data_IF_233796542537
#
_entry.id   IF_233796542537
#
_cell.length_a   1.000
_cell.length_b   1.000
_cell.length_c   1.000
_cell.angle_alpha   90.00
_cell.angle_beta   90.00
_cell.angle_gamma   90.00
#
_symmetry.space_group_name_H-M   'P 1'
#
loop_
_entity.id
_entity.type
_entity.pdbx_description
1 polymer ?
#
# COMPACT_ATOMS: atom_id res chain seq x y z
N UNK A 1 24.97 -18.41 0.44
CA UNK A 1 24.00 -19.11 0.62
C UNK A 1 23.36 -19.51 -0.82
N UNK A 2 22.50 -20.53 -0.56
CA UNK A 2 22.39 -21.05 -1.73
C UNK A 2 21.38 -20.46 -2.45
N UNK A 3 21.79 -20.46 -3.85
CA UNK A 3 20.13 -19.50 -4.69
C UNK A 3 18.59 -20.16 -4.52
N UNK A 4 17.51 -19.33 -4.89
CA UNK A 4 16.31 -19.98 -4.87
C UNK A 4 16.26 -20.93 -5.59
N UNK A 5 16.85 -21.13 -6.82
CA UNK A 5 16.94 -22.42 -8.16
C UNK A 5 17.79 -23.04 -7.37
N UNK A 6 18.56 -22.98 -6.66
CA UNK A 6 19.34 -23.98 -5.87
C UNK A 6 18.69 -25.15 -5.23
N UNK A 7 17.74 -24.32 -4.38
CA UNK A 7 16.89 -24.80 -3.07
C UNK A 7 15.65 -25.65 -4.41
N UNK A 8 15.33 -25.10 -5.39
CA UNK A 8 14.32 -25.64 -5.71
C UNK A 8 14.52 -26.94 -6.61
N UNK A 9 15.98 -26.84 -7.57
CA UNK A 9 16.09 -28.16 -8.14
C UNK A 9 16.74 -29.05 -7.37
N UNK A 10 17.25 -28.83 -5.64
CA UNK A 10 17.73 -30.09 -4.91
C UNK A 10 16.37 -30.37 -4.40
N UNK A 11 15.18 -29.66 -3.83
CA UNK A 11 13.55 -30.34 -3.80
C UNK A 11 13.43 -31.29 -4.80
N UNK A 12 13.84 -30.95 -6.12
CA UNK A 12 13.35 -31.66 -7.17
C UNK A 12 13.89 -33.03 -7.27
N UNK A 13 15.56 -33.28 -6.66
CA UNK A 13 16.51 -33.98 -6.53
C UNK A 13 16.38 -35.06 -5.35
N UNK A 14 15.57 -34.59 -3.91
CA UNK A 14 15.14 -35.48 -3.32
C UNK A 14 13.85 -36.01 -3.55
N UNK A 15 12.83 -35.48 -4.20
CA UNK A 15 11.22 -36.19 -4.84
C UNK A 15 12.22 -37.25 -5.48
N UNK A 16 12.85 -37.11 -6.42
CA UNK A 16 13.11 -38.31 -6.88
C UNK A 16 13.92 -39.25 -6.53
N UNK A 17 14.73 -38.95 -5.31
CA UNK A 17 15.49 -39.97 -4.39
C UNK A 17 14.27 -40.63 -3.79
N UNK A 18 13.22 -40.03 -3.76
CA UNK A 18 12.86 -40.49 -2.80
C UNK A 18 11.41 -41.50 -3.05
N UNK A 19 11.03 -40.86 -4.34
CA UNK A 19 10.18 -41.88 -5.30
C UNK A 19 10.98 -43.40 -5.56
N UNK A 20 12.51 -43.30 -6.04
CA UNK A 20 13.16 -43.93 -6.18
C UNK A 20 13.06 -45.63 -4.71
N UNK A 21 13.54 -44.49 -3.90
CA UNK A 21 13.47 -45.24 -2.10
C UNK A 21 12.16 -45.98 -2.03
N UNK A 22 10.87 -45.72 -2.47
CA UNK A 22 9.55 -46.13 -2.50
C UNK A 22 9.77 -47.25 -3.49
N UNK A 23 9.94 -47.24 -4.58
CA UNK A 23 10.20 -48.29 -5.09
C UNK A 23 11.06 -49.67 -4.49
N UNK A 24 12.31 -48.79 -4.62
CA UNK A 24 13.27 -50.33 -3.28
C UNK A 24 12.71 -50.49 -1.98
N UNK A 25 11.59 -49.64 -1.25
CA UNK A 25 11.09 -50.57 -0.23
C UNK A 25 9.68 -51.48 -0.61
N UNK A 26 9.02 -51.20 -1.75
CA UNK A 26 8.14 -52.27 -1.85
C UNK A 26 8.60 -53.53 -2.61
N UNK A 27 10.22 -53.53 -2.90
CA UNK A 27 10.48 -54.51 -3.15
C UNK A 27 11.73 -55.65 -2.17
N UNK A 28 11.65 -54.76 -1.57
CA UNK A 28 12.77 -55.07 -0.25
C UNK A 28 11.74 -55.72 0.65
N UNK A 29 9.91 -54.87 0.59
CA UNK A 29 9.37 -55.51 1.12
C UNK A 29 8.71 -57.12 0.88
N UNK A 30 8.49 -57.34 -0.76
CA UNK A 30 8.36 -58.67 -1.45
C UNK A 30 9.37 -59.52 -0.89
N UNK A 31 10.84 -59.15 -1.07
CA UNK A 31 11.61 -60.48 -1.12
C UNK A 31 11.73 -60.69 0.15
N UNK A 32 11.74 -59.68 1.22
CA UNK A 32 11.37 -60.28 2.59
C UNK A 32 10.25 -61.09 3.09
N UNK A 33 9.12 -60.89 2.85
CA UNK A 33 7.86 -61.79 2.31
C UNK A 33 7.99 -63.23 1.65
N UNK A 34 9.08 -63.28 0.65
CA UNK A 34 8.98 -64.74 -0.21
C UNK A 34 9.97 -65.11 1.00
N UNK A 35 10.92 -64.76 1.16
CA UNK A 35 12.03 -65.50 2.47
C UNK A 35 11.45 -65.78 3.95
N UNK A 36 10.17 -65.57 3.94
CA UNK A 36 9.36 -65.73 5.48
C UNK A 36 8.93 -66.72 4.80
N UNK A 37 7.89 -66.62 3.41
CA UNK A 37 6.76 -67.76 3.12
C UNK A 37 7.82 -69.02 2.62
N UNK A 38 9.09 -69.02 2.24
CA UNK A 38 10.73 -70.24 2.09
C UNK A 38 10.75 -70.77 3.38
N UNK A 39 10.43 -69.81 4.46
CA UNK A 39 10.81 -70.55 6.17
C UNK A 39 12.22 -69.85 6.06
N UNK A 40 12.71 -68.96 5.88
CA UNK A 40 14.11 -67.92 5.81
C UNK A 40 13.98 -67.34 6.46
N UNK A 41 14.97 -66.55 7.23
CA UNK A 41 14.70 -65.22 8.36
C UNK A 41 14.89 -64.31 6.84
N UNK A 42 13.68 -63.45 7.32
CA UNK A 42 13.73 -62.09 6.42
C UNK A 42 14.74 -61.13 7.01
N UNK A 43 15.41 -60.52 5.82
CA UNK A 43 16.50 -59.15 5.92
C UNK A 43 16.27 -57.96 7.00
N UNK A 44 17.46 -57.07 6.99
CA UNK A 44 16.50 -55.96 7.58
C UNK A 44 16.71 -54.61 6.54
N UNK A 45 16.42 -55.11 5.52
CA UNK A 45 16.64 -54.08 4.48
C UNK A 45 15.56 -53.26 4.02
N UNK A 46 14.28 -53.38 4.56
CA UNK A 46 13.33 -52.76 4.51
C UNK A 46 13.18 -51.76 5.91
N UNK A 47 13.55 -52.18 6.69
CA UNK A 47 14.06 -51.55 7.87
C UNK A 47 14.95 -50.25 7.48
N UNK A 48 15.73 -50.52 6.59
CA UNK A 48 17.13 -49.62 6.35
C UNK A 48 16.34 -48.57 5.43
N UNK A 49 15.68 -48.81 4.40
CA UNK A 49 15.31 -47.95 3.15
C UNK A 49 14.24 -46.96 3.85
N UNK A 50 13.40 -47.27 5.03
CA UNK A 50 12.68 -47.05 5.73
C UNK A 50 13.12 -45.60 6.61
N UNK A 51 14.31 -46.22 7.32
CA UNK A 51 15.59 -44.47 7.67
C UNK A 51 15.49 -43.61 6.92
N UNK A 52 16.21 -44.47 5.55
CA UNK A 52 16.74 -43.72 4.14
C UNK A 52 15.55 -42.17 4.25
N UNK A 53 14.23 -43.26 4.06
CA UNK A 53 13.02 -42.18 3.50
C UNK A 53 12.77 -41.08 4.66
N UNK A 54 12.68 -41.37 5.64
CA UNK A 54 12.51 -40.53 6.86
C UNK A 54 13.63 -39.43 6.48
N UNK A 55 15.12 -39.06 6.35
CA UNK A 55 15.79 -38.69 6.39
C UNK A 55 15.64 -37.74 4.98
N UNK A 56 15.12 -38.03 4.43
CA UNK A 56 14.73 -37.34 2.90
C UNK A 56 13.57 -36.51 3.32
N UNK A 57 12.63 -37.06 3.86
CA UNK A 57 11.79 -36.38 4.07
C UNK A 57 11.73 -35.40 4.96
N UNK A 58 13.24 -35.60 6.05
CA UNK A 58 13.07 -34.29 6.87
C UNK A 58 14.30 -33.12 6.40
N UNK A 59 15.08 -33.78 5.20
CA UNK A 59 15.48 -33.27 4.23
C UNK A 59 14.48 -31.80 3.29
N UNK A 60 13.63 -32.70 2.92
CA UNK A 60 12.62 -31.93 1.83
C UNK A 60 11.56 -31.21 2.74
N UNK A 61 11.22 -31.49 4.12
CA UNK A 61 10.44 -30.45 4.91
C UNK A 61 11.32 -29.08 5.63
N UNK A 62 12.85 -28.86 5.81
CA UNK A 62 13.89 -27.95 6.16
C UNK A 62 13.81 -27.16 4.59
N UNK A 63 13.91 -27.82 3.50
CA UNK A 63 13.76 -27.07 2.14
C UNK A 63 12.79 -26.39 2.10
N UNK A 64 11.73 -26.57 2.23
CA UNK A 64 10.17 -26.32 1.73
C UNK A 64 10.38 -25.14 3.37
N UNK A 65 10.80 -25.35 4.12
CA UNK A 65 10.64 -24.35 5.22
C UNK A 65 11.69 -22.65 4.83
N UNK A 66 12.82 -23.55 4.42
CA UNK A 66 13.24 -22.27 4.04
C UNK A 66 12.97 -21.22 2.75
N UNK A 67 12.45 -22.10 1.61
CA UNK A 67 11.84 -21.41 1.42
C UNK A 67 10.68 -20.23 0.90
N UNK A 68 9.29 -20.80 2.05
CA UNK A 68 8.96 -20.47 2.43
C UNK A 68 8.92 -18.93 3.13
N UNK A 69 10.08 -19.12 4.11
CA UNK A 69 10.86 -17.98 5.02
C UNK A 69 10.84 -17.07 4.03
N UNK A 70 11.98 -17.41 2.97
CA UNK A 70 12.56 -16.42 1.40
C UNK A 70 11.53 -15.55 1.05
N UNK A 71 10.34 -16.80 0.92
CA UNK A 71 9.45 -15.88 -0.02
C UNK A 71 8.55 -14.66 0.77
N UNK A 72 8.50 -15.34 2.01
CA UNK A 72 7.34 -14.22 2.81
C UNK A 72 8.70 -12.92 3.37
N UNK A 73 9.92 -13.06 3.18
CA UNK A 73 10.73 -11.89 2.96
C UNK A 73 10.84 -10.92 1.98
N UNK A 74 11.37 -11.84 1.39
CA UNK A 74 11.05 -11.24 -0.11
C UNK A 74 9.47 -10.17 -0.24
N UNK A 75 8.49 -10.54 -0.23
CA UNK A 75 7.11 -10.04 0.21
C UNK A 75 7.20 -9.15 1.20
N UNK A 76 7.87 -8.98 2.35
CA UNK A 76 8.07 -7.80 3.12
C UNK A 76 8.52 -6.72 2.63
N UNK A 77 9.76 -7.16 2.12
CA UNK A 77 10.90 -5.85 1.17
C UNK A 77 10.06 -5.37 0.40
N UNK A 78 9.24 -6.21 -0.61
CA UNK A 78 8.58 -5.35 -1.68
C UNK A 78 7.74 -4.81 -0.79
N UNK A 79 6.40 -4.60 0.30
CA UNK A 79 6.01 -4.01 1.12
C UNK A 79 6.76 -2.69 1.44
N UNK A 80 7.55 -2.96 2.18
CA UNK A 80 8.11 -1.73 2.22
C UNK A 80 9.25 -0.67 1.82
N UNK A 81 9.24 -1.15 0.95
CA UNK A 81 9.79 -0.16 -0.77
C UNK A 81 8.84 0.48 -1.20
N UNK A 82 7.54 -0.19 -1.60
CA UNK A 82 6.23 0.22 -1.93
C UNK A 82 5.97 1.37 -1.15
N UNK A 83 6.09 1.16 0.12
CA UNK A 83 5.18 2.45 0.86
C UNK A 83 6.37 3.38 1.21
N UNK A 84 7.83 2.73 1.36
CA UNK A 84 8.96 4.06 1.46
C UNK A 84 8.68 5.22 0.23
N UNK A 85 8.79 4.57 -0.93
CA UNK A 85 8.22 5.38 -2.24
C UNK A 85 7.22 5.93 -2.26
N UNK A 86 6.25 5.28 -1.42
CA UNK A 86 4.83 6.30 -1.63
C UNK A 86 4.72 7.78 -0.41
N UNK A 87 5.56 7.30 0.74
CA UNK A 87 5.60 8.14 1.46
C UNK A 87 6.57 9.57 0.79
N UNK A 88 7.93 9.09 0.26
CA UNK A 88 8.68 10.08 -0.62
C UNK A 88 7.76 10.85 -2.04
N UNK A 89 7.16 10.28 -2.14
CA UNK A 89 5.73 10.93 -2.69
C UNK A 89 5.09 11.68 -2.74
N UNK A 90 4.39 11.22 -1.75
CA UNK A 90 3.62 12.05 -0.33
C UNK A 90 4.40 13.36 0.30
N UNK A 91 5.41 12.98 0.00
CA UNK A 91 6.05 14.44 0.94
C UNK A 91 6.12 15.37 -0.08
N UNK A 92 6.44 14.75 -1.23
CA UNK A 92 6.50 15.91 -2.95
C UNK A 92 5.26 16.55 -3.11
N UNK A 93 3.77 15.87 -2.64
CA UNK A 93 2.38 16.28 -2.90
C UNK A 93 2.11 17.00 -1.98
N UNK A 94 2.57 16.75 -0.69
CA UNK A 94 2.09 17.56 0.18
C UNK A 94 2.66 19.34 0.53
N UNK A 95 4.27 19.17 0.01
CA UNK A 95 4.26 20.54 -0.80
C UNK A 95 3.82 21.40 -1.17
N UNK A 96 2.97 20.35 -2.16
CA UNK A 96 2.61 21.55 -3.33
C UNK A 96 1.28 21.87 -2.82
N UNK A 97 0.53 20.87 -2.03
CA UNK A 97 -0.77 20.96 -1.52
C UNK A 97 -0.82 22.28 -0.33
N UNK A 98 0.56 22.31 0.19
CA UNK A 98 0.32 23.64 1.25
C UNK A 98 0.61 25.10 0.03
N UNK A 99 1.01 24.82 -0.72
CA UNK A 99 0.92 25.72 -1.94
C UNK A 99 0.09 26.63 -2.35
N UNK A 100 -0.59 25.63 -2.78
CA UNK A 100 -2.52 25.75 -2.63
C UNK A 100 -3.18 26.30 -1.71
N UNK A 101 -3.18 25.66 -0.74
CA UNK A 101 -3.92 26.13 0.75
C UNK A 101 -3.15 27.83 0.60
N UNK A 102 -2.15 27.96 0.80
CA UNK A 102 -1.64 29.35 0.74
C UNK A 102 -1.85 29.78 -0.31
N UNK A 103 -2.06 29.82 -1.51
CA UNK A 103 -2.88 30.49 -2.49
C UNK A 103 -4.00 31.15 -2.04
N UNK A 104 -4.90 29.59 -2.12
CA UNK A 104 -6.42 30.02 -1.62
C UNK A 104 -6.34 30.94 -0.47
N UNK A 105 -6.02 30.99 0.19
CA UNK A 105 -6.31 31.68 1.78
C UNK A 105 -5.78 33.40 1.50
N UNK A 106 -4.57 33.23 -0.14
CA UNK A 106 -4.63 34.96 -0.10
C UNK A 106 -5.46 35.46 -1.59
N UNK A 107 -5.98 34.42 -2.25
CA UNK A 107 -6.72 34.95 -2.88
C UNK A 107 -7.89 35.58 -2.07
N UNK A 108 -8.34 34.17 -1.19
CA UNK A 108 -9.84 34.59 -0.29
C UNK A 108 -9.46 36.24 0.29
N UNK A 109 -8.57 36.29 0.94
CA UNK A 109 -7.69 38.18 1.49
C UNK A 109 -7.97 39.09 0.10
N UNK A 110 -7.69 39.13 -0.76
CA UNK A 110 -7.51 39.77 -2.09
C UNK A 110 -8.93 39.89 -2.49
N UNK A 111 -9.77 38.79 -2.57
CA UNK A 111 -11.05 38.87 -2.96
C UNK A 111 -12.17 40.26 -2.89
N UNK A 112 -12.03 40.70 -2.02
CA UNK A 112 -13.19 41.37 -1.38
C UNK A 112 -12.66 42.87 -2.30
N UNK A 113 -11.29 43.21 -1.94
CA UNK A 113 -10.52 44.68 -2.41
C UNK A 113 -10.79 44.40 -4.43
N UNK A 114 -10.84 43.22 -5.05
CA UNK A 114 -10.97 42.95 -6.20
C UNK A 114 -12.32 43.06 -6.89
N UNK A 115 -13.23 42.36 -5.66
CA UNK A 115 -14.79 42.65 -6.42
C UNK A 115 -14.98 44.43 -5.43
N UNK A 116 -14.87 45.20 -4.94
CA UNK A 116 -15.39 46.47 -4.68
C UNK A 116 -14.62 47.14 -5.59
N UNK A 117 -13.11 46.70 -6.37
CA UNK A 117 -12.51 47.43 -7.95
C UNK A 117 -13.52 47.58 -9.12
N UNK A 118 -13.66 46.31 -9.22
CA UNK A 118 -14.63 45.93 -10.02
C UNK A 118 -15.82 46.72 -10.40
N UNK A 119 -16.46 46.71 -8.93
CA UNK A 119 -17.98 47.41 -8.68
C UNK A 119 -17.54 49.55 -8.85
N UNK A 120 -16.31 49.59 -8.69
CA UNK A 120 -16.23 50.83 -9.12
C UNK A 120 -15.56 51.17 -10.01
N UNK A 121 -14.75 50.19 -10.91
CA UNK A 121 -14.58 50.50 -12.69
C UNK A 121 -16.06 50.63 -13.44
N UNK A 122 -16.70 49.31 -13.21
CA UNK A 122 -17.68 48.82 -14.03
C UNK A 122 -19.17 49.74 -13.87
N UNK A 123 -19.65 50.37 -12.28
CA UNK A 123 -20.06 51.37 -11.84
C UNK A 123 -19.83 52.95 -12.13
N UNK A 124 -18.82 53.04 -12.65
CA UNK A 124 -18.92 54.43 -13.30
C UNK A 124 -18.52 54.59 -14.61
N UNK A 125 -19.22 53.54 -15.60
CA UNK A 125 -19.61 53.87 -17.14
C UNK A 125 -21.05 54.16 -17.07
N UNK A 126 -21.06 55.70 -17.13
CA UNK A 126 -22.04 56.56 -17.50
C UNK A 126 -22.63 56.76 -18.71
N UNK A 127 -22.04 55.81 -19.74
CA UNK A 127 -22.12 55.87 -21.08
C UNK A 127 -23.17 54.42 -21.57
N UNK A 128 -23.42 54.03 -20.85
CA UNK A 128 -23.86 52.44 -21.22
C UNK A 128 -25.37 52.12 -20.44
N UNK A 129 -26.14 52.82 -19.88
CA UNK A 129 -27.17 51.77 -19.23
C UNK A 129 -27.84 51.77 -18.12
N UNK A 130 -26.23 51.59 -17.46
CA UNK A 130 -26.70 51.23 -16.22
C UNK A 130 -27.18 49.97 -15.52
N UNK A 131 -27.50 48.77 -16.19
CA UNK A 131 -27.78 47.80 -15.05
C UNK A 131 -26.98 46.59 -14.71
N UNK A 132 -26.46 47.13 -13.77
CA UNK A 132 -25.27 46.25 -13.08
C UNK A 132 -26.40 44.96 -12.58
N UNK A 133 -27.08 45.06 -12.49
CA UNK A 133 -28.28 43.78 -12.11
C UNK A 133 -28.32 42.09 -12.52
N UNK A 134 -27.77 42.28 -13.59
CA UNK A 134 -26.68 40.31 -13.57
C UNK A 134 -26.26 40.48 -13.25
N UNK A 135 -24.93 40.81 -13.16
CA UNK A 135 -23.86 40.77 -12.28
C UNK A 135 -23.73 40.83 -10.91
N UNK A 136 -25.04 42.01 -10.24
CA UNK A 136 -25.02 42.11 -8.65
C UNK A 136 -26.14 40.87 -8.59
N UNK A 137 -26.50 40.78 -9.38
CA UNK A 137 -27.60 38.93 -9.15
C UNK A 137 -26.45 38.26 -9.08
N UNK A 138 -25.73 38.01 -9.85
CA UNK A 138 -24.56 36.89 -10.18
C UNK A 138 -23.75 36.78 -8.46
N UNK A 139 -23.31 37.99 -8.34
CA UNK A 139 -22.89 38.61 -6.68
C UNK A 139 -23.63 38.26 -5.60
N UNK A 140 -24.76 38.71 -5.58
CA UNK A 140 -25.81 38.62 -4.55
C UNK A 140 -26.49 37.27 -4.28
N UNK A 141 -26.93 36.86 -4.99
CA UNK A 141 -27.91 35.92 -5.33
C UNK A 141 -26.72 34.66 -4.33
N UNK A 142 -26.63 33.96 -3.82
CA UNK A 142 -26.15 32.81 -3.24
C UNK A 142 -25.03 32.06 -4.42
N UNK A 143 -24.76 32.11 -5.27
CA UNK A 143 -24.00 31.71 -6.71
C UNK A 143 -22.58 32.53 -6.80
N UNK A 144 -21.85 32.69 -5.70
CA UNK A 144 -20.70 32.92 -4.99
C UNK A 144 -19.66 32.66 -5.74
N UNK A 145 -19.65 31.47 -6.77
CA UNK A 145 -19.01 30.67 -7.24
C UNK A 145 -18.80 30.91 -8.70
N UNK A 146 -19.88 31.22 -10.26
CA UNK A 146 -20.18 31.01 -11.27
C UNK A 146 -18.64 31.55 -11.67
N UNK A 147 -18.56 32.91 -11.49
CA UNK A 147 -17.92 33.44 -12.45
C UNK A 147 -16.02 33.05 -11.97
N UNK A 148 -16.00 33.01 -10.70
CA UNK A 148 -14.75 32.34 -10.00
C UNK A 148 -14.39 30.70 -10.26
N UNK A 149 -15.87 29.51 -10.69
CA UNK A 149 -15.48 28.83 -11.11
C UNK A 149 -15.14 28.84 -12.70
N UNK A 150 -15.81 29.34 -13.73
CA UNK A 150 -15.54 29.70 -14.77
C UNK A 150 -13.98 29.92 -15.25
N UNK A 151 -13.76 30.83 -14.15
CA UNK A 151 -12.34 31.41 -14.75
C UNK A 151 -11.22 30.71 -14.17
N UNK A 152 -11.85 29.34 -12.81
CA UNK A 152 -10.76 28.23 -12.88
C UNK A 152 -10.82 27.58 -13.87
N UNK A 153 -12.10 26.84 -14.14
CA UNK A 153 -12.25 26.07 -14.82
C UNK A 153 -11.45 26.79 -16.28
N UNK A 154 -11.51 27.73 -16.87
CA UNK A 154 -10.59 28.27 -17.97
C UNK A 154 -9.26 28.60 -18.07
N UNK A 155 -8.72 28.71 -16.51
CA UNK A 155 -7.31 28.52 -16.25
C UNK A 155 -6.59 27.15 -15.77
N UNK A 156 -7.40 26.29 -15.64
CA UNK A 156 -6.73 24.97 -14.68
C UNK A 156 -7.64 23.67 -14.74
N UNK A 157 -8.86 23.66 -15.85
CA UNK A 157 -9.62 22.56 -16.14
C UNK A 157 -10.98 22.30 -15.28
N UNK A 158 -11.78 21.47 -15.58
CA UNK A 158 -12.66 21.13 -14.53
C UNK A 158 -12.22 20.45 -13.36
N UNK A 159 -11.19 19.57 -13.57
CA UNK A 159 -10.55 18.91 -12.22
C UNK A 159 -9.84 20.26 -11.17
N UNK A 160 -9.19 20.95 -11.66
CA UNK A 160 -9.19 22.37 -10.62
C UNK A 160 -10.60 22.84 -9.36
N UNK A 161 -11.26 23.18 -10.65
CA UNK A 161 -12.75 23.77 -9.91
C UNK A 161 -13.47 22.54 -9.22
N UNK A 162 -13.44 21.19 -9.33
CA UNK A 162 -13.49 20.12 -8.72
C UNK A 162 -13.00 19.96 -7.02
N UNK A 163 -11.78 20.12 -7.28
CA UNK A 163 -10.63 19.43 -6.61
C UNK A 163 -10.54 20.83 -5.33
N UNK A 164 -10.79 21.95 -6.10
CA UNK A 164 -10.99 23.38 -5.02
C UNK A 164 -12.72 23.37 -4.29
N UNK A 165 -13.08 22.20 -4.04
CA UNK A 165 -14.83 22.05 -3.54
C UNK A 165 -15.70 23.50 -4.49
N UNK A 166 -15.44 23.45 -5.23
CA UNK A 166 -16.51 24.91 -5.76
C UNK A 166 -17.93 24.31 -5.99
N UNK A 167 -18.57 23.39 -5.99
CA UNK A 167 -19.40 22.62 -5.90
C UNK A 167 -20.27 21.93 -5.28
N UNK A 168 -20.13 21.59 -4.25
CA UNK A 168 -20.53 20.68 -3.56
C UNK A 168 -21.04 20.96 -2.33
N UNK A 169 -22.62 20.94 -1.80
CA UNK A 169 -23.49 21.28 -0.92
C UNK A 169 -23.09 20.75 0.70
N UNK A 170 -21.83 19.77 0.78
CA UNK A 170 -21.03 19.64 2.32
C UNK A 170 -20.23 20.29 2.34
N UNK A 171 -20.04 21.46 2.33
CA UNK A 171 -19.02 22.03 2.51
C UNK A 171 -18.23 22.34 4.16
N UNK A 172 -18.89 22.65 5.13
CA UNK A 172 -18.60 22.86 6.41
C UNK A 172 -18.41 22.05 7.14
N UNK A 173 -18.49 20.49 6.89
CA UNK A 173 -18.49 19.00 7.56
C UNK A 173 -17.31 18.29 7.48
N UNK A 174 -16.68 18.80 6.24
CA UNK A 174 -15.86 18.19 5.36
C UNK A 174 -14.47 19.08 4.35
N UNK A 175 -14.49 20.61 4.84
CA UNK A 175 -13.58 21.28 4.30
C UNK A 175 -11.92 20.82 5.34
N UNK A 176 -11.39 20.12 5.02
CA UNK A 176 -10.13 19.97 5.57
C UNK A 176 -8.78 20.44 4.14
N UNK A 177 -7.77 21.01 4.79
CA UNK A 177 -7.09 21.49 4.16
C UNK A 177 -6.11 20.47 3.07
N UNK A 178 -5.63 20.90 2.07
CA UNK A 178 -5.19 19.98 1.06
C UNK A 178 -3.94 19.15 1.61
N UNK A 179 -3.35 20.27 2.38
CA UNK A 179 -2.08 19.75 3.28
C UNK A 179 -2.23 18.95 4.19
N UNK A 180 -3.49 19.13 5.11
CA UNK A 180 -4.24 17.94 6.24
C UNK A 180 -4.43 16.36 5.73
N UNK A 181 -5.01 16.75 4.26
CA UNK A 181 -5.43 15.53 3.35
C UNK A 181 -4.12 15.02 3.43
N UNK A 182 -3.11 15.35 2.63
CA UNK A 182 -1.83 14.74 2.16
C UNK A 182 -1.17 14.32 3.88
N UNK A 183 -1.15 15.10 4.94
CA UNK A 183 -0.98 14.22 6.29
C UNK A 183 -1.28 13.10 6.53
N UNK A 184 -2.90 13.13 6.83
CA UNK A 184 -3.72 11.93 6.74
C UNK A 184 -3.27 10.90 6.11
N UNK A 185 -2.84 10.99 4.86
CA UNK A 185 -2.44 9.85 3.78
C UNK A 185 -0.85 9.51 4.66
N UNK A 186 -0.03 10.42 4.58
CA UNK A 186 1.65 9.88 5.29
C UNK A 186 1.29 9.88 6.69
N UNK A 187 0.20 9.77 7.56
CA UNK A 187 -0.08 8.97 8.74
C UNK A 187 -0.39 7.71 8.13
N UNK A 188 -1.48 7.30 7.32
CA UNK A 188 -1.79 6.14 7.07
C UNK A 188 -0.62 4.78 6.69
N UNK A 189 0.34 5.74 5.66
CA UNK A 189 1.24 5.08 4.97
C UNK A 189 2.41 4.81 6.38
N UNK A 190 2.62 5.74 7.07
CA UNK A 190 3.30 5.43 8.14
C UNK A 190 2.79 4.22 9.06
N UNK A 191 2.08 4.21 9.42
CA UNK A 191 0.97 2.45 9.91
C UNK A 191 1.35 1.70 9.24
N UNK A 192 1.41 1.68 8.12
CA UNK A 192 1.44 0.46 7.28
C UNK A 192 3.30 -0.05 7.46
N UNK A 193 3.97 1.47 7.45
CA UNK A 193 5.29 0.98 7.33
C UNK A 193 5.46 -0.11 9.06
N UNK A 194 4.92 -0.01 9.99
CA UNK A 194 5.15 0.06 11.28
C UNK A 194 4.56 -1.12 11.29
N UNK A 195 3.21 -1.71 10.37
CA UNK A 195 2.65 -3.24 10.88
C UNK A 195 3.58 -3.66 9.54
N UNK A 196 4.19 -4.02 8.82
CA UNK A 196 5.00 -4.47 8.15
C UNK A 196 6.33 -5.12 8.83
N UNK A 197 6.96 -3.80 10.05
CA UNK A 197 7.99 -3.88 10.94
C UNK A 197 7.48 -5.02 12.27
N UNK A 198 6.23 -4.64 12.71
CA UNK A 198 5.30 -5.48 13.02
C UNK A 198 5.42 -7.25 12.95
N UNK A 199 5.48 -7.00 11.18
CA UNK A 199 5.71 -8.72 11.20
C UNK A 199 7.04 -8.98 11.12
N UNK A 200 8.10 -8.51 11.87
CA UNK A 200 9.54 -9.10 11.34
C UNK A 200 9.74 -10.21 12.11
N UNK A 201 10.91 -11.30 11.56
CA UNK A 201 11.22 -12.22 12.38
C UNK A 201 12.38 -11.64 13.46
N UNK A 202 12.79 -10.44 13.45
CA UNK A 202 13.16 -10.08 14.55
C UNK A 202 12.15 -9.59 16.24
N UNK A 203 12.55 -10.54 16.69
CA UNK A 203 11.38 -9.77 18.35
C UNK A 203 11.82 -8.64 18.70
N UNK A 204 12.66 -8.14 18.64
CA UNK A 204 13.04 -6.91 19.52
C UNK A 204 12.54 -5.43 18.42
N UNK A 205 12.66 -5.59 16.98
CA UNK A 205 12.30 -4.79 16.02
C UNK A 205 10.54 -4.84 16.12
N UNK A 206 9.84 -5.78 16.18
CA UNK A 206 8.36 -6.33 16.17
C UNK A 206 7.76 -5.65 17.38
N UNK A 207 8.25 -5.94 18.62
CA UNK A 207 7.93 -5.40 19.57
C UNK A 207 8.23 -4.03 19.77
N UNK A 208 9.18 -3.44 19.04
CA UNK A 208 8.64 -1.83 18.98
C UNK A 208 7.73 -1.37 18.04
N UNK A 209 7.95 -1.85 17.10
CA UNK A 209 6.75 -1.80 16.04
C UNK A 209 5.55 -1.71 16.53
N UNK A 210 5.01 -2.62 17.49
CA UNK A 210 3.83 -2.99 17.84
C UNK A 210 3.31 -1.83 18.75
N UNK A 211 4.72 -1.72 20.00
CA UNK A 211 4.23 -0.15 20.96
C UNK A 211 4.31 0.70 20.50
N UNK A 212 5.19 1.13 18.99
CA UNK A 212 4.47 2.35 18.51
C UNK A 212 3.30 2.47 17.40
N UNK A 213 2.46 1.49 17.64
CA UNK A 213 1.13 1.43 16.98
C UNK A 213 0.27 1.52 17.58
N UNK A 214 0.72 0.94 18.78
CA UNK A 214 -0.23 0.66 20.05
C UNK A 214 -0.42 2.67 20.55
N UNK A 215 0.71 3.06 20.75
CA UNK A 215 0.71 4.44 20.92
C UNK A 215 -0.21 5.23 19.84
N UNK A 216 0.33 5.18 18.65
CA UNK A 216 -0.55 5.68 17.36
C UNK A 216 -2.28 5.81 17.65
N UNK A 217 -2.46 4.26 17.95
CA UNK A 217 -3.95 4.30 18.13
C UNK A 217 -4.45 4.58 18.76
N UNK A 218 -3.87 4.86 20.23
CA UNK A 218 -4.23 5.35 21.27
C UNK A 218 -4.09 7.34 21.82
N UNK A 219 -3.75 7.48 20.54
CA UNK A 219 -3.53 9.16 20.22
C UNK A 219 -4.21 9.38 19.34
N UNK A 220 -5.12 8.51 18.93
CA UNK A 220 -6.09 9.04 16.85
C UNK A 220 -7.60 9.12 17.82
#
# INVERSE_FOLDING_TARGET
>A
MKTRQEIETRIGELRQERERLTGELEKARADERDALIAGKKPGNTSAAVITRIGTVDEALAELNDRLAAAAASGERRARTIRAEKALEITSERAGLARAVDDALAALAVAWPAYQERLRRDLGTVSGAGGDVGPVERGLVANRQNDVLVRSLVAAGGMGLARALGVETAIRERHAIGLADAEERVAASLRTELLRVRADSPQAHVAKQAQTELEKMEKSA
#
